data_IF_233808691474
#
_entry.id   IF_233808691474
#
_cell.length_a   1.000
_cell.length_b   1.000
_cell.length_c   1.000
_cell.angle_alpha   90.00
_cell.angle_beta   90.00
_cell.angle_gamma   90.00
#
_symmetry.space_group_name_H-M   'P 1'
#
loop_
_entity.id
_entity.type
_entity.pdbx_description
1 polymer ?
#
# COMPACT_ATOMS: atom_id res chain seq x y z
N UNK A 1 -5.26 0.99 -10.24
CA UNK A 1 -4.93 0.48 -9.09
C UNK A 1 -3.85 1.33 -7.95
N UNK A 2 -4.53 0.86 -6.89
CA UNK A 2 -3.91 1.61 -5.63
C UNK A 2 -2.38 1.67 -5.72
N UNK A 3 -1.91 0.24 -5.74
CA UNK A 3 -0.59 -0.26 -5.87
C UNK A 3 0.00 0.22 -7.14
N UNK A 4 -0.35 0.43 -8.06
CA UNK A 4 0.22 1.12 -9.12
C UNK A 4 0.49 2.71 -8.80
N UNK A 5 -0.55 2.92 -8.55
CA UNK A 5 -0.06 4.45 -8.10
C UNK A 5 0.96 4.49 -6.98
N UNK A 6 0.79 3.99 -5.85
CA UNK A 6 2.10 4.05 -5.10
C UNK A 6 3.46 3.88 -5.45
N UNK A 7 3.66 2.48 -5.94
CA UNK A 7 4.54 2.24 -6.83
C UNK A 7 5.01 3.32 -8.25
N UNK A 8 4.36 3.64 -8.82
CA UNK A 8 4.74 4.95 -9.99
C UNK A 8 4.83 6.00 -9.45
N UNK A 9 4.06 6.37 -8.86
CA UNK A 9 4.68 8.03 -8.99
C UNK A 9 5.57 8.57 -7.70
N UNK A 10 6.34 7.65 -6.75
CA UNK A 10 7.27 7.44 -6.35
C UNK A 10 6.92 8.96 -5.65
N UNK A 11 7.52 9.78 -5.33
CA UNK A 11 7.10 10.90 -4.11
C UNK A 11 5.94 11.80 -4.67
N UNK A 12 5.01 11.17 -5.17
CA UNK A 12 3.67 11.91 -5.34
C UNK A 12 2.75 10.86 -5.09
N UNK A 13 2.80 9.86 -4.44
CA UNK A 13 2.01 9.10 -3.51
C UNK A 13 0.87 10.02 -2.56
N UNK A 14 0.04 10.13 -2.64
CA UNK A 14 -0.99 10.62 -2.26
C UNK A 14 -1.41 10.58 -0.93
N UNK A 15 -1.67 10.53 0.02
CA UNK A 15 -2.10 10.10 1.82
C UNK A 15 -3.50 9.23 1.02
N UNK A 16 -4.14 10.03 0.05
CA UNK A 16 -5.83 8.91 -0.27
C UNK A 16 -5.31 7.25 -0.78
N UNK A 17 -4.29 7.30 -2.02
CA UNK A 17 -3.90 5.84 -1.80
C UNK A 17 -3.65 5.24 -1.05
N UNK A 18 -2.75 5.16 0.43
CA UNK A 18 -2.19 4.38 1.02
C UNK A 18 -3.90 4.21 1.82
N UNK A 19 -4.69 5.51 2.58
CA UNK A 19 -6.06 5.20 3.05
C UNK A 19 -7.09 4.31 2.62
N UNK A 20 -6.85 4.50 0.57
CA UNK A 20 -8.23 3.54 -0.08
C UNK A 20 -7.27 2.23 0.18
N UNK A 21 -6.35 2.00 0.17
CA UNK A 21 -5.44 0.56 -0.16
C UNK A 21 -5.56 -0.20 1.79
N UNK A 22 -5.26 0.34 2.53
CA UNK A 22 -5.71 -0.10 3.86
C UNK A 22 -6.85 -0.36 3.91
N UNK A 23 -8.04 0.52 3.97
CA UNK A 23 -9.47 0.26 3.99
C UNK A 23 -9.81 -1.08 2.88
N UNK A 24 -9.27 -1.34 1.72
CA UNK A 24 -9.32 -2.44 0.92
C UNK A 24 -8.92 -3.85 1.61
N UNK A 25 -7.79 -3.61 2.39
CA UNK A 25 -7.09 -4.70 3.11
C UNK A 25 -7.87 -5.18 4.29
N UNK A 26 -8.21 -4.20 4.73
CA UNK A 26 -9.21 -4.80 6.56
C UNK A 26 -10.52 -5.16 5.87
N UNK A 27 -10.92 -4.71 4.94
CA UNK A 27 -12.44 -5.07 4.73
C UNK A 27 -12.88 -6.41 3.77
N UNK A 28 -11.90 -6.42 2.86
CA UNK A 28 -12.21 -7.35 1.63
C UNK A 28 -11.13 -8.30 1.43
N UNK A 29 -9.68 -8.17 1.05
CA UNK A 29 -8.91 -9.34 1.31
C UNK A 29 -7.48 -8.77 1.39
N UNK A 30 -6.78 -9.38 2.08
CA UNK A 30 -5.52 -9.17 2.19
C UNK A 30 -4.38 -8.82 1.49
N UNK A 31 -3.16 -8.22 1.94
CA UNK A 31 -2.31 -7.49 0.88
C UNK A 31 -1.79 -8.48 -0.01
N UNK A 32 -1.62 -9.51 0.14
CA UNK A 32 -0.94 -10.76 -0.92
C UNK A 32 -1.71 -10.79 -1.96
N UNK A 33 -3.35 -10.67 -1.63
CA UNK A 33 -4.14 -10.92 -2.89
C UNK A 33 -4.00 -10.11 -4.18
N UNK A 34 -4.00 -8.78 -3.21
CA UNK A 34 -3.74 -7.75 -4.01
C UNK A 34 -2.40 -7.27 -4.96
N UNK A 35 -1.47 -8.23 -4.20
CA UNK A 35 0.00 -7.88 -4.83
C UNK A 35 -0.18 -9.48 -6.39
N UNK A 36 -0.81 -10.58 -5.39
CA UNK A 36 -1.08 -11.32 -6.72
C UNK A 36 -2.19 -10.64 -7.87
N UNK A 37 -3.00 -9.91 -7.68
CA UNK A 37 -3.47 -9.30 -8.79
C UNK A 37 -2.80 -8.34 -9.35
N UNK A 38 -2.26 -7.06 -9.18
CA UNK A 38 -1.02 -6.61 -9.66
C UNK A 38 -0.43 -6.99 -10.43
N UNK A 39 0.60 -8.62 -10.13
CA UNK A 39 1.12 -9.28 -10.69
C UNK A 39 0.26 -9.62 -11.84
N UNK A 40 -0.44 -10.12 -12.23
CA UNK A 40 -1.48 -10.65 -12.83
C UNK A 40 -1.64 -9.68 -13.96
N UNK A 41 -1.78 -8.59 -13.56
CA UNK A 41 -2.66 -7.41 -14.53
C UNK A 41 -1.20 -6.78 -15.34
N UNK A 42 -0.01 -6.95 -14.53
CA UNK A 42 1.22 -6.06 -14.92
C UNK A 42 2.39 -7.17 -15.04
N UNK A 43 2.33 -7.68 -16.54
CA UNK A 43 3.75 -8.35 -16.63
C UNK A 43 4.70 -7.53 -16.53
N UNK A 44 5.80 -8.16 -16.17
CA UNK A 44 7.55 -7.30 -16.25
C UNK A 44 7.52 -5.91 -15.19
N UNK A 45 6.87 -5.85 -14.14
CA UNK A 45 6.87 -4.73 -13.15
C UNK A 45 7.57 -5.42 -11.75
N UNK A 46 8.67 -5.28 -11.31
CA UNK A 46 9.40 -5.21 -10.51
C UNK A 46 8.25 -5.21 -8.87
N UNK A 47 8.06 -6.32 -8.66
CA UNK A 47 7.09 -6.49 -7.17
C UNK A 47 7.88 -6.07 -6.20
N UNK A 48 9.61 -5.75 -6.56
CA UNK A 48 10.09 -5.55 -4.72
C UNK A 48 9.98 -3.73 -4.89
N UNK A 49 10.10 -3.33 -5.63
CA UNK A 49 10.00 -1.92 -5.92
C UNK A 49 8.15 -1.41 -5.64
N UNK A 50 7.34 -2.38 -5.70
CA UNK A 50 5.81 -2.19 -5.38
C UNK A 50 6.12 -2.19 -3.64
N UNK A 51 6.50 -3.52 -3.12
CA UNK A 51 6.60 -3.39 -1.83
C UNK A 51 7.36 -2.56 -0.75
N UNK A 52 8.94 -2.21 -1.80
CA UNK A 52 9.27 -0.93 -0.66
C UNK A 52 8.14 0.42 -0.70
N UNK A 53 7.70 0.91 -2.16
CA UNK A 53 6.99 1.75 -2.04
C UNK A 53 5.94 1.64 -0.94
N UNK A 54 5.89 0.75 -0.39
CA UNK A 54 4.61 0.22 0.51
C UNK A 54 4.73 0.81 1.90
N UNK A 55 6.24 0.69 2.46
CA UNK A 55 6.78 0.92 3.64
C UNK A 55 6.98 2.67 3.48
N UNK A 56 6.84 3.43 2.56
CA UNK A 56 7.54 4.80 2.04
C UNK A 56 6.23 5.75 2.03
N UNK A 57 6.65 6.27 3.18
CA UNK A 57 5.19 7.29 3.76
C UNK A 57 5.44 8.66 3.82
N UNK A 58 7.19 8.75 3.53
CA UNK A 58 7.63 10.68 3.47
C UNK A 58 6.71 11.86 2.68
N UNK A 59 6.42 11.26 1.35
CA UNK A 59 5.97 11.97 0.25
C UNK A 59 4.22 12.21 0.48
N UNK A 60 3.68 10.91 1.10
CA UNK A 60 2.54 11.03 1.25
C UNK A 60 2.48 11.40 2.71
N UNK A 61 3.17 12.22 3.33
CA UNK A 61 2.63 12.78 4.64
C UNK A 61 2.93 14.00 4.36
N UNK A 62 3.48 14.89 3.25
CA UNK A 62 3.80 15.95 2.93
C UNK A 62 2.33 16.61 2.25
N UNK A 63 1.70 15.75 1.69
CA UNK A 63 0.11 16.19 1.20
C UNK A 63 -0.40 16.29 1.84
N UNK A 64 -1.49 17.35 1.73
CA UNK A 64 -2.89 18.28 2.49
C UNK A 64 -3.70 17.04 2.93
N UNK A 65 -4.17 17.18 4.57
CA UNK A 65 -4.93 16.55 5.36
C UNK A 65 -6.07 15.95 4.19
N UNK A 66 -6.54 14.73 3.96
CA UNK A 66 -7.19 14.21 3.18
C UNK A 66 -9.13 14.41 3.56
N UNK A 67 -9.79 14.60 3.69
CA UNK A 67 -11.45 14.54 3.98
C UNK A 67 -11.96 12.75 4.11
N UNK A 68 -11.78 12.75 5.10
CA UNK A 68 -11.59 11.11 5.64
C UNK A 68 -13.30 11.27 6.23
N UNK A 69 -13.89 10.31 5.33
CA UNK A 69 -15.54 9.75 6.33
C UNK A 69 -15.45 9.04 7.78
N UNK A 70 -14.56 8.00 7.80
CA UNK A 70 -14.71 7.79 8.60
C UNK A 70 -13.13 8.16 9.43
N UNK A 71 -13.26 8.20 11.10
CA UNK A 71 -12.05 8.65 11.54
C UNK A 71 -10.87 7.07 11.08
N UNK A 72 -10.29 8.14 11.25
CA UNK A 72 -8.64 7.16 10.78
C UNK A 72 -6.94 7.55 11.44
N UNK A 73 -6.54 6.53 11.87
CA UNK A 73 -5.48 6.46 12.77
C UNK A 73 -4.10 6.48 11.45
N UNK A 74 -3.22 7.24 11.27
CA UNK A 74 -2.33 7.49 10.47
C UNK A 74 -1.39 6.65 10.94
N UNK A 75 -0.71 6.54 12.40
CA UNK A 75 0.33 5.67 13.00
C UNK A 75 -0.26 4.63 12.73
N UNK A 76 -1.53 4.22 13.32
CA UNK A 76 -1.61 2.58 13.06
C UNK A 76 -1.53 1.91 11.54
N UNK A 77 -1.99 2.55 10.68
CA UNK A 77 -2.21 2.36 9.35
C UNK A 77 -0.30 2.06 8.86
N UNK A 78 0.82 2.93 9.54
CA UNK A 78 1.63 3.15 8.80
C UNK A 78 2.48 1.30 9.77
N UNK A 79 1.76 1.51 11.08
CA UNK A 79 2.58 0.00 11.37
C UNK A 79 1.91 -1.09 11.08
N UNK A 80 0.29 -1.29 10.54
CA UNK A 80 -0.22 -2.16 10.11
C UNK A 80 0.53 -2.46 8.24
N UNK A 81 0.67 -1.40 7.77
CA UNK A 81 1.74 -1.91 6.77
C UNK A 81 2.67 -2.96 6.66
N UNK A 82 3.71 -1.82 8.08
CA UNK A 82 5.06 -2.82 8.02
C UNK A 82 5.05 -4.51 8.34
N UNK A 83 3.84 -4.34 8.97
CA UNK A 83 3.19 -6.17 9.69
C UNK A 83 3.34 -6.59 8.38
N UNK A 84 2.30 -6.25 7.76
CA UNK A 84 1.80 -7.08 6.86
C UNK A 84 2.59 -7.13 5.59
N UNK A 85 3.79 -6.21 5.50
CA UNK A 85 5.11 -6.67 4.85
C UNK A 85 6.08 -7.63 5.64
N UNK A 86 6.12 -7.62 6.27
CA UNK A 86 6.82 -8.89 6.97
C UNK A 86 6.05 -10.12 7.12
N UNK A 87 4.77 -10.04 7.04
CA UNK A 87 4.10 -11.49 7.24
C UNK A 87 3.78 -11.62 5.66
N UNK A 88 4.47 -11.33 4.38
CA UNK A 88 5.02 -11.77 3.16
C UNK A 88 5.96 -12.40 3.37
N UNK A 89 7.20 -12.01 4.09
CA UNK A 89 8.38 -12.75 4.09
C UNK A 89 8.51 -13.91 4.91
N UNK A 90 7.53 -13.99 5.98
CA UNK A 90 7.42 -15.57 6.13
C UNK A 90 6.42 -16.11 5.49
N UNK A 91 5.50 -15.67 4.80
CA UNK A 91 4.45 -16.70 4.00
C UNK A 91 4.67 -17.12 2.42
N UNK A 92 6.52 -17.13 2.77
CA UNK A 92 7.07 -17.63 1.13
C UNK A 92 6.15 -17.07 0.37
N UNK A 93 5.44 -15.61 0.07
CA UNK A 93 4.78 -15.22 -0.82
C UNK A 93 6.09 -14.76 -2.06
N UNK A 94 7.17 -14.75 -1.78
CA UNK A 94 8.16 -14.62 -3.30
C UNK A 94 9.30 -15.62 -3.14
#
# INVERSE_FOLDING_TARGET
MKLSAIASRGSRSSRKDFVDLYYLINKFKPLEAYLKLYIKKYKNRDIWHVIRSLAYFKDAESEPEINIIEPFDWVKMKADFEDWIKMLSTANFL
#
